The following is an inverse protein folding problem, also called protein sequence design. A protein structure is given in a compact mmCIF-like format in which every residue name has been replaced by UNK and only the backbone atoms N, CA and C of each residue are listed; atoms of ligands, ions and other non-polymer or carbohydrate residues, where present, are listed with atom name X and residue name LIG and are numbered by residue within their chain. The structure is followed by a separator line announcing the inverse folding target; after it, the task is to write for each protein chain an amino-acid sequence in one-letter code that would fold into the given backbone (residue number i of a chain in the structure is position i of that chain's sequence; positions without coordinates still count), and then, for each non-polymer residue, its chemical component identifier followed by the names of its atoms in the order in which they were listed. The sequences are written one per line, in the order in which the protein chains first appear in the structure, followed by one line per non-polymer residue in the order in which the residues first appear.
data_IF_099004348159
#
_entry.id   IF_099004348159
#
_cell.length_a   1.000
_cell.length_b   1.000
_cell.length_c   1.000
_cell.angle_alpha   90.00
_cell.angle_beta   90.00
_cell.angle_gamma   90.00
#
_symmetry.space_group_name_H-M   'P 1'
#
loop_
_entity.id
_entity.type
_entity.pdbx_description
1 polymer ?
#
# COMPACT_ATOMS: atom_id res chain seq x y z
N UNK A 1 -5.13 23.99 6.16
CA UNK A 1 -4.98 23.57 7.31
C UNK A 1 -3.35 22.12 6.76
N UNK A 2 -2.62 22.31 7.61
CA UNK A 2 -1.47 21.24 7.05
C UNK A 2 -1.81 19.85 7.17
N UNK A 3 -1.12 19.27 6.58
CA UNK A 3 -0.60 17.67 6.96
C UNK A 3 0.86 17.41 5.73
N UNK A 4 0.87 16.12 6.71
CA UNK A 4 2.16 15.70 6.63
C UNK A 4 2.11 14.49 6.75
N UNK A 5 2.88 13.66 5.34
CA UNK A 5 3.15 12.17 5.02
C UNK A 5 4.76 11.93 4.95
N UNK A 6 4.75 11.05 5.51
CA UNK A 6 5.92 10.34 5.64
C UNK A 6 6.15 8.85 4.86
N UNK A 7 6.86 9.16 3.78
CA UNK A 7 6.67 7.97 2.46
C UNK A 7 8.19 7.20 2.82
N UNK A 8 8.12 6.35 2.25
CA UNK A 8 9.44 5.29 1.87
C UNK A 8 9.46 4.82 0.60
N UNK A 9 9.70 5.61 -0.65
CA UNK A 9 10.36 5.18 -2.16
C UNK A 9 11.10 4.17 -2.34
N UNK A 10 10.38 3.42 -3.40
CA UNK A 10 11.23 2.45 -3.76
C UNK A 10 10.68 2.05 -5.26
N UNK A 11 11.21 0.63 -5.59
CA UNK A 11 10.56 0.65 -6.97
C UNK A 11 10.73 -0.78 -7.18
N UNK A 12 9.90 -1.36 -8.20
CA UNK A 12 9.70 -2.60 -8.33
C UNK A 12 10.28 -2.93 -10.04
N UNK A 13 11.59 -3.31 -10.37
CA UNK A 13 12.25 -3.47 -11.47
C UNK A 13 11.94 -2.29 -12.30
N UNK A 14 12.49 -1.08 -11.62
CA UNK A 14 12.23 0.48 -12.41
C UNK A 14 10.70 1.15 -11.99
N UNK A 15 9.81 0.47 -12.19
CA UNK A 15 8.56 0.87 -11.49
C UNK A 15 8.26 1.33 -10.52
N UNK A 16 7.79 2.95 -10.16
CA UNK A 16 8.13 3.19 -8.60
C UNK A 16 7.36 2.93 -8.05
N UNK A 17 7.28 3.14 -6.45
CA UNK A 17 6.64 2.53 -5.41
C UNK A 17 6.65 3.74 -4.36
N UNK A 18 5.37 4.39 -3.82
CA UNK A 18 5.98 5.03 -2.94
C UNK A 18 4.47 4.27 -1.80
N UNK A 19 5.29 4.04 -0.71
CA UNK A 19 4.79 3.47 0.77
C UNK A 19 4.62 4.35 1.75
N UNK A 20 3.19 4.96 1.89
CA UNK A 20 3.04 5.91 2.85
C UNK A 20 2.86 5.16 4.33
N UNK A 21 4.14 5.98 4.59
CA UNK A 21 4.55 5.18 5.98
C UNK A 21 3.38 5.84 7.57
N UNK A 22 2.73 7.54 7.36
CA UNK A 22 2.40 7.81 8.16
C UNK A 22 1.23 9.11 7.27
N UNK A 23 0.32 9.55 7.96
CA UNK A 23 -0.54 10.44 7.52
C UNK A 23 -1.80 10.25 6.94
N UNK A 24 -2.12 8.74 7.34
CA UNK A 24 -3.40 7.51 6.55
C UNK A 24 -4.81 8.68 6.83
N UNK A 25 -5.29 8.82 5.63
CA UNK A 25 -6.90 9.45 6.31
C UNK A 25 -7.61 8.24 7.07
N UNK A 26 -8.01 8.59 7.65
CA UNK A 26 -9.48 7.44 8.26
C UNK A 26 -10.48 7.24 7.76
N UNK A 27 -10.36 5.73 6.78
CA UNK A 27 -11.19 5.26 5.72
C UNK A 27 -12.19 4.45 7.05
N UNK A 28 -13.25 4.80 6.11
CA UNK A 28 -14.64 3.99 6.68
C UNK A 28 -15.10 2.74 5.84
N UNK A 29 -15.59 2.04 6.74
CA UNK A 29 -16.05 0.72 5.45
C UNK A 29 -15.39 -0.78 6.49
N UNK A 30 -16.29 -1.64 5.81
CA UNK A 30 -16.23 -3.20 6.46
C UNK A 30 -14.94 -3.84 6.25
N UNK A 31 -14.77 -3.27 4.39
CA UNK A 31 -14.09 -4.28 3.81
C UNK A 31 -12.64 -3.22 2.90
N UNK A 32 -11.86 -3.66 2.41
CA UNK A 32 -10.69 -2.21 1.70
C UNK A 32 -11.94 -1.78 0.59
N UNK A 33 -13.15 -2.67 -0.30
CA UNK A 33 -13.38 -2.12 -1.33
C UNK A 33 -13.94 -1.33 -1.09
N UNK A 34 -14.99 -0.94 0.07
CA UNK A 34 -15.97 -0.15 0.73
C UNK A 34 -14.63 0.75 1.02
N UNK A 35 -13.56 0.77 2.01
CA UNK A 35 -12.47 2.03 1.71
C UNK A 35 -12.28 2.23 1.18
N UNK A 36 -11.80 1.96 0.05
CA UNK A 36 -11.70 2.54 -1.44
C UNK A 36 -12.71 3.78 -1.66
N UNK A 37 -13.89 3.32 -1.60
CA UNK A 37 -14.92 4.39 -2.26
C UNK A 37 -14.79 5.34 -0.99
N UNK A 38 -14.82 5.04 0.03
CA UNK A 38 -14.96 6.32 0.74
C UNK A 38 -13.25 7.04 0.72
N UNK A 39 -12.08 6.78 0.31
CA UNK A 39 -11.26 7.22 -0.33
C UNK A 39 -11.26 8.04 -1.55
N UNK A 40 -11.56 7.45 -2.44
CA UNK A 40 -12.19 8.28 -3.89
C UNK A 40 -13.25 9.58 -3.14
N UNK A 41 -14.24 9.37 -2.94
CA UNK A 41 -14.74 9.89 -2.39
C UNK A 41 -14.56 11.54 -1.58
N UNK A 42 -13.90 11.18 -0.50
CA UNK A 42 -13.33 12.31 0.40
C UNK A 42 -12.28 12.32 0.29
N UNK A 43 -10.97 11.66 0.46
CA UNK A 43 -9.65 11.82 0.16
C UNK A 43 -8.74 11.83 -1.18
N UNK A 44 -9.51 11.85 -2.23
CA UNK A 44 -8.60 11.42 -3.60
C UNK A 44 -7.63 12.56 -3.61
N UNK A 45 -7.55 14.31 -2.84
CA UNK A 45 -7.08 15.14 -2.76
C UNK A 45 -5.42 14.74 -2.33
N UNK A 46 -5.27 13.58 -1.53
CA UNK A 46 -3.90 12.89 -1.43
C UNK A 46 -3.39 12.38 -2.37
N UNK A 47 -4.27 11.35 -2.84
CA UNK A 47 -3.42 10.85 -4.22
C UNK A 47 -3.08 11.66 -4.96
N UNK A 48 -4.02 12.79 -5.92
CA UNK A 48 -3.04 14.41 -6.25
C UNK A 48 -1.87 14.91 -5.66
N UNK A 49 -2.02 14.76 -4.54
CA UNK A 49 -0.79 15.47 -4.04
C UNK A 49 0.33 14.59 -3.66
N UNK A 50 0.19 13.41 -3.89
CA UNK A 50 1.16 12.33 -3.94
C UNK A 50 1.70 11.96 -4.98
N UNK A 51 0.94 11.95 -5.44
CA UNK A 51 1.26 11.03 -7.02
C UNK A 51 1.65 12.40 -8.34
N UNK A 52 0.97 13.40 -8.36
CA UNK A 52 1.26 14.30 -9.30
C UNK A 52 2.38 15.54 -9.08
N UNK A 53 3.17 15.73 -10.55
CA UNK A 53 3.80 16.79 -10.00
C UNK A 53 3.74 17.39 -8.97
N UNK A 54 4.23 18.28 -8.18
CA UNK A 54 5.70 18.33 -8.53
C UNK A 54 6.43 17.24 -7.11
N UNK A 55 5.71 16.51 -6.56
CA UNK A 55 6.05 15.59 -5.77
C UNK A 55 5.75 13.97 -6.21
N UNK A 56 5.06 13.67 -6.91
CA UNK A 56 5.56 12.57 -7.82
C UNK A 56 5.56 13.13 -9.35
N UNK A 57 5.00 12.24 -10.46
CA UNK A 57 5.23 12.21 -11.91
C UNK A 57 4.61 11.21 -12.48
N UNK A 58 4.23 11.21 -13.67
CA UNK A 58 3.34 10.31 -14.94
C UNK A 58 3.51 9.05 -14.19
N UNK A 59 4.11 8.40 -13.66
CA UNK A 59 4.86 6.69 -13.55
C UNK A 59 4.38 6.57 -12.10
N UNK A 60 4.37 7.43 -11.02
CA UNK A 60 3.84 7.14 -9.70
C UNK A 60 3.04 6.41 -9.59
N UNK A 61 3.36 5.12 -8.45
CA UNK A 61 2.12 4.65 -7.78
C UNK A 61 2.46 4.80 -6.28
N UNK A 62 1.76 4.43 -5.73
CA UNK A 62 1.71 4.50 -4.12
C UNK A 62 0.48 3.51 -3.29
N UNK A 63 0.84 3.47 -1.93
CA UNK A 63 0.12 2.33 -0.76
C UNK A 63 0.30 2.98 0.12
N UNK A 64 -1.17 2.47 0.66
CA UNK A 64 -1.39 2.67 2.50
C UNK A 64 -1.65 1.65 2.76
N UNK A 65 -0.87 1.44 3.94
CA UNK A 65 -0.85 0.24 4.97
C UNK A 65 -2.06 0.52 6.32
N UNK A 66 -3.00 -0.42 6.05
CA UNK A 66 -3.94 -0.53 7.13
C UNK A 66 -3.92 -1.79 8.25
N UNK A 67 -4.91 -1.52 9.18
CA UNK A 67 -4.37 -2.94 9.80
C UNK A 67 -5.98 -3.89 9.37
N UNK A 68 -5.83 -5.15 9.00
CA UNK A 68 -6.22 -6.02 8.46
C UNK A 68 -8.04 -6.36 9.42
N UNK A 69 -8.93 -6.22 8.47
CA UNK A 69 -10.73 -6.75 8.87
C UNK A 69 -10.48 -7.65 9.93
N UNK A 70 -9.67 -8.98 9.32
CA UNK A 70 -9.46 -9.95 10.16
C UNK A 70 -8.34 -10.34 10.43
N UNK A 71 -8.75 -11.31 12.09
CA UNK A 71 -7.77 -11.18 12.47
C UNK A 71 -6.08 -12.38 12.07
N UNK A 72 -6.95 -13.27 11.22
CA UNK A 72 -5.54 -13.96 10.47
C UNK A 72 -5.03 -13.40 9.51
N UNK A 73 -5.24 -12.27 8.61
CA UNK A 73 -4.91 -11.76 7.91
C UNK A 73 -4.00 -10.60 8.38
N UNK A 74 -2.55 -10.35 7.58
CA UNK A 74 -1.46 -9.62 8.33
C UNK A 74 -1.61 -8.28 7.91
N UNK A 75 -2.21 -7.55 6.96
CA UNK A 75 -2.42 -6.06 6.80
C UNK A 75 -3.62 -5.62 5.49
N UNK A 76 -4.05 -4.71 5.72
CA UNK A 76 -4.80 -4.19 4.47
C UNK A 76 -4.17 -3.39 3.75
N UNK A 77 -4.60 -3.13 2.22
CA UNK A 77 -3.57 -2.08 1.65
C UNK A 77 -4.93 -1.46 0.71
N UNK A 78 -4.13 -0.19 0.31
CA UNK A 78 -4.94 0.46 -0.50
C UNK A 78 -3.94 1.21 -1.71
N UNK A 79 -4.13 0.69 -2.57
CA UNK A 79 -3.31 0.87 -3.80
C UNK A 79 -3.73 2.83 -4.59
N UNK A 80 -2.52 3.59 -4.86
CA UNK A 80 -3.05 4.63 -5.68
C UNK A 80 -2.04 4.76 -6.66
N UNK A 81 -2.39 5.46 -7.91
CA UNK A 81 -1.77 6.30 -8.97
C UNK A 81 -2.23 7.41 -9.17
N UNK A 82 -1.42 7.49 -10.65
CA UNK A 82 -2.08 8.83 -11.44
C UNK A 82 -3.41 8.43 -11.78
N UNK A 83 -3.42 7.63 -12.23
CA UNK A 83 -5.42 7.21 -13.10
C UNK A 83 -6.57 7.20 -11.69
N UNK A 84 -6.05 6.80 -10.40
CA UNK A 84 -6.64 6.15 -9.59
C UNK A 84 -6.37 5.82 -8.72
N UNK A 85 -7.69 4.94 -7.62
CA UNK A 85 -7.38 4.26 -6.59
C UNK A 85 -7.81 2.97 -7.28
N UNK A 86 -6.90 1.46 -7.02
CA UNK A 86 -6.77 0.88 -7.91
C UNK A 86 -7.24 -0.55 -6.87
N UNK A 87 -8.30 -1.35 -7.57
CA UNK A 87 -8.66 -2.39 -6.88
C UNK A 87 -7.28 -3.26 -6.38
N UNK A 88 -6.13 -3.08 -7.15
CA UNK A 88 -5.15 -4.44 -6.90
C UNK A 88 -3.91 -3.72 -7.96
N UNK A 89 -2.88 -3.83 -7.38
CA UNK A 89 -1.50 -3.50 -8.25
C UNK A 89 -1.01 -4.71 -8.03
N UNK A 90 0.46 -5.18 -8.98
CA UNK A 90 1.13 -6.79 -8.96
C UNK A 90 2.91 -5.63 -8.92
N UNK A 91 2.96 -4.74 -9.10
CA UNK A 91 4.19 -4.17 -8.98
C UNK A 91 3.97 -3.51 -7.78
N UNK A 92 3.04 -2.40 -7.44
CA UNK A 92 2.72 -2.25 -6.23
C UNK A 92 2.51 -3.08 -5.11
N UNK A 93 2.03 -3.96 -5.23
CA UNK A 93 2.09 -5.35 -4.17
C UNK A 93 3.70 -5.70 -3.55
N UNK A 94 4.77 -5.60 -4.71
CA UNK A 94 6.10 -6.38 -4.89
C UNK A 94 6.87 -5.32 -3.60
N UNK A 95 7.02 -4.16 -4.61
CA UNK A 95 7.34 -2.94 -3.78
C UNK A 95 6.67 -3.04 -2.44
N UNK A 96 5.80 -2.82 -2.53
CA UNK A 96 5.38 -2.37 -0.94
C UNK A 96 5.87 -3.82 -0.09
N UNK A 97 5.27 -5.05 0.15
CA UNK A 97 5.77 -5.67 0.71
C UNK A 97 7.21 -6.07 0.94
N UNK A 98 7.69 -5.68 0.22
CA UNK A 98 9.40 -5.58 0.32
C UNK A 98 10.00 -4.52 1.35
N UNK A 99 9.15 -3.00 0.75
CA UNK A 99 9.85 -2.11 1.85
C UNK A 99 9.05 -2.49 3.80
N UNK A 100 8.10 -2.91 3.18
CA UNK A 100 7.19 -2.93 4.46
C UNK A 100 7.77 -4.28 5.74
N UNK A 101 8.90 -4.66 4.49
CA UNK A 101 9.26 -6.24 5.63
C UNK A 101 10.43 -5.45 6.27
N UNK A 102 11.33 -5.14 5.23
CA UNK A 102 12.36 -4.47 4.94
C UNK A 102 12.26 -3.10 6.12
N UNK A 103 11.49 -2.21 6.40
CA UNK A 103 11.51 -0.96 7.28
C UNK A 103 10.61 -1.59 8.43
N UNK A 104 10.28 -3.07 8.38
CA UNK A 104 9.64 -3.18 10.19
C UNK A 104 8.16 -2.67 10.26
N UNK A 105 7.39 -2.46 9.23
CA UNK A 105 6.42 -1.75 9.12
C UNK A 105 4.89 -2.89 9.28
N UNK A 106 5.06 -4.41 8.72
CA UNK A 106 4.54 -5.65 9.24
C UNK A 106 5.12 -6.62 9.72
N UNK A 107 4.73 -7.27 10.66
CA UNK A 107 5.37 -8.66 11.21
C UNK A 107 4.54 -9.96 10.77
N UNK A 108 4.96 -10.66 9.76
CA UNK A 108 4.36 -11.55 8.87
C UNK A 108 3.77 -12.69 10.69
N UNK A 109 2.76 -13.22 10.37
CA UNK A 109 1.93 -14.49 11.44
C UNK A 109 2.67 -15.17 10.86
N UNK A 110 3.10 -16.00 9.72
CA UNK A 110 3.43 -17.53 9.09
C UNK A 110 4.96 -16.61 8.48
N UNK A 111 6.14 -17.09 8.80
CA UNK A 111 7.12 -17.00 7.98
C UNK A 111 6.97 -17.39 6.56
N UNK A 112 7.17 -16.26 5.31
CA UNK A 112 7.00 -16.55 4.75
C UNK A 112 5.81 -16.47 3.35
N UNK A 113 4.75 -16.29 3.92
CA UNK A 113 3.77 -15.93 3.63
C UNK A 113 3.22 -14.71 3.90
N UNK A 114 2.38 -14.47 3.23
CA UNK A 114 1.47 -12.90 3.74
C UNK A 114 0.48 -12.76 3.30
N UNK A 115 -0.81 -12.73 4.30
CA UNK A 115 -2.24 -12.66 3.97
C UNK A 115 -2.93 -10.99 3.69
N UNK A 116 -2.75 -10.38 2.23
CA UNK A 116 -2.59 -8.97 2.21
C UNK A 116 -4.34 -8.72 1.92
N UNK A 117 -4.99 -7.95 2.74
CA UNK A 117 -6.49 -7.66 2.14
C UNK A 117 -6.52 -6.38 1.60
N UNK A 118 -6.62 -6.53 0.07
CA UNK A 118 -6.85 -5.81 -0.74
C UNK A 118 -8.36 -5.40 -1.68
N UNK A 119 -8.39 -4.12 -1.74
CA UNK A 119 -9.71 -3.77 -2.59
C UNK A 119 -10.35 -5.01 -3.69
N UNK A 120 -10.02 -5.21 -4.07
CA UNK A 120 -10.44 -6.65 -4.90
C UNK A 120 -10.42 -8.01 -4.46
N UNK A 121 -9.75 -8.06 -3.05
CA UNK A 121 -10.19 -9.28 -2.39
C UNK A 121 -9.20 -9.85 -1.35
N UNK A 122 -8.85 -10.93 -0.93
CA UNK A 122 -7.37 -11.66 -0.25
C UNK A 122 -6.71 -11.83 -0.94
N UNK A 123 -5.54 -11.37 -0.99
CA UNK A 123 -3.95 -11.81 -1.74
C UNK A 123 -3.26 -12.72 -0.92
N UNK A 124 -2.92 -13.66 -1.41
CA UNK A 124 -2.04 -14.32 -0.52
C UNK A 124 -0.48 -13.82 -1.15
N UNK A 125 0.94 -13.75 -0.73
CA UNK A 125 1.92 -13.65 -1.24
C UNK A 125 2.80 -14.57 -0.13
N UNK A 126 3.35 -15.26 -1.34
CA UNK A 126 5.05 -16.16 -0.53
C UNK A 126 6.31 -14.87 -1.16
N UNK A 127 6.95 -14.90 0.17
CA UNK A 127 8.34 -14.65 -0.08
C UNK A 127 9.62 -15.14 0.86
N UNK A 128 10.62 -15.02 -0.15
CA UNK A 128 12.11 -15.22 1.16
C UNK A 128 12.44 -14.35 1.44
N UNK A 129 12.91 -14.62 2.55
CA UNK A 129 13.98 -13.78 3.72
C UNK A 129 15.09 -13.16 3.27
N UNK A 130 15.31 -12.03 2.88
CA UNK A 130 16.74 -12.13 2.10
C UNK A 130 18.27 -12.64 3.07
N UNK A 131 17.76 -12.84 4.01
CA UNK A 131 18.80 -13.50 4.89
C UNK A 131 18.85 -15.05 4.24
N UNK A 132 17.85 -15.71 4.09
CA UNK A 132 17.98 -16.90 3.23
C UNK A 132 18.35 -17.21 2.13
N UNK A 133 18.50 -16.38 1.12
CA UNK A 133 19.02 -16.06 -0.10
C UNK A 133 19.95 -16.05 -0.29
N UNK A 134 20.96 -16.98 -0.13
CA UNK A 134 22.20 -17.11 -0.15
C UNK A 134 23.10 -16.57 -2.16
#
# INVERSE_FOLDING_TARGET
MRSVFVCIDGHTCGNPVRVVKSGHPPLVGKTMSEKRQHFIKEYDWIRTGLMFEPRGHDMMSGSFLYPPHKPTNDFAILFIETSGALPMCGHGTIGTVTIAIEEGLITPKVPGKIRMEAPAGLVEIAYKDRKSVV
#
